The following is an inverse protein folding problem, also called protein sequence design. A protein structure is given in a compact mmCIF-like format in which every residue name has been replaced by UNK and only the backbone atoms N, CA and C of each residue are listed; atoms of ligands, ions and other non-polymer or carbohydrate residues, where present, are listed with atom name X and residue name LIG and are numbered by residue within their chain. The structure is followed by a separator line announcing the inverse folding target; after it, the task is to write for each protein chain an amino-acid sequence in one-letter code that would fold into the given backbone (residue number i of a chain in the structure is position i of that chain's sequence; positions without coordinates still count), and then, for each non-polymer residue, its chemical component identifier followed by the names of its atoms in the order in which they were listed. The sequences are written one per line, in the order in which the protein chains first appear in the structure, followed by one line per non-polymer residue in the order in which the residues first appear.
data_IF_125959193365
#
_entry.id   IF_125959193365
#
_cell.length_a   1.000
_cell.length_b   1.000
_cell.length_c   1.000
_cell.angle_alpha   90.00
_cell.angle_beta   90.00
_cell.angle_gamma   90.00
#
_symmetry.space_group_name_H-M   'P 1'
#
loop_
_entity.id
_entity.type
_entity.pdbx_description
1 polymer ?
#
# COMPACT_ATOMS: atom_id res chain seq x y z
N UNK A 1 -37.89 -6.73 -0.34
CA UNK A 1 -37.07 -7.25 -1.25
C UNK A 1 -35.74 -6.36 -1.34
N UNK A 2 -34.79 -7.31 -0.59
CA UNK A 2 -33.60 -6.72 -0.29
C UNK A 2 -33.00 -6.62 -1.29
N UNK A 3 -32.35 -5.21 -1.82
CA UNK A 3 -31.54 -4.95 -3.15
C UNK A 3 -30.57 -5.73 -3.02
N UNK A 4 -30.29 -7.17 -3.60
CA UNK A 4 -28.81 -7.65 -3.47
C UNK A 4 -27.67 -6.79 -3.95
N UNK A 5 -26.94 -5.66 -2.95
CA UNK A 5 -25.88 -4.78 -2.93
C UNK A 5 -25.07 -5.90 -3.85
N UNK A 6 -24.43 -5.28 -4.71
CA UNK A 6 -23.38 -6.27 -5.65
C UNK A 6 -22.24 -5.90 -4.64
N UNK A 7 -21.58 -6.94 -5.03
CA UNK A 7 -20.62 -7.36 -4.27
C UNK A 7 -19.54 -6.15 -4.32
N UNK A 8 -18.53 -5.37 -3.03
CA UNK A 8 -17.58 -4.33 -3.70
C UNK A 8 -16.35 -4.94 -4.04
N UNK A 9 -15.98 -4.05 -4.74
CA UNK A 9 -14.69 -4.38 -5.75
C UNK A 9 -13.67 -3.32 -5.43
N UNK A 10 -12.36 -4.19 -5.45
CA UNK A 10 -11.25 -3.73 -4.85
C UNK A 10 -10.30 -3.84 -6.02
N UNK A 11 -9.53 -2.61 -6.13
CA UNK A 11 -8.26 -2.41 -7.30
C UNK A 11 -6.82 -2.36 -6.27
N UNK A 12 -6.35 -3.97 -6.58
CA UNK A 12 -5.02 -3.59 -5.56
C UNK A 12 -3.65 -3.88 -6.46
N UNK A 13 -3.30 -2.86 -6.25
CA UNK A 13 -1.73 -2.43 -6.75
C UNK A 13 -0.63 -3.43 -6.61
N UNK A 14 0.11 -4.35 -7.84
CA UNK A 14 1.06 -5.01 -6.99
C UNK A 14 0.51 -6.35 -6.53
N UNK A 15 -0.50 -6.67 -6.91
CA UNK A 15 -1.41 -7.76 -5.65
C UNK A 15 -0.97 -8.93 -5.95
N UNK A 16 0.13 -9.36 -7.14
CA UNK A 16 0.80 -10.50 -7.72
C UNK A 16 0.96 -11.16 -6.63
N UNK A 17 2.04 -10.75 -5.80
CA UNK A 17 3.06 -11.35 -4.23
C UNK A 17 2.80 -10.40 -3.69
N UNK A 18 3.69 -11.27 -2.43
CA UNK A 18 3.89 -11.00 -1.15
C UNK A 18 2.58 -9.88 -0.27
N UNK A 19 3.15 -8.68 -0.04
CA UNK A 19 1.77 -7.84 1.19
C UNK A 19 0.65 -7.58 0.24
N UNK A 20 0.59 -7.11 -1.28
CA UNK A 20 -0.54 -7.37 -1.95
C UNK A 20 -1.37 -8.30 -2.14
N UNK A 21 -0.91 -9.67 -2.23
CA UNK A 21 -1.40 -11.04 -2.46
C UNK A 21 -2.08 -10.78 -0.81
N UNK A 22 -1.69 -11.15 0.03
CA UNK A 22 -2.24 -11.18 1.23
C UNK A 22 -3.11 -10.26 1.40
N UNK A 23 -3.57 -9.17 1.18
CA UNK A 23 -4.61 -7.77 0.82
C UNK A 23 -5.60 -8.79 -0.05
N UNK A 24 -5.05 -9.18 -1.27
CA UNK A 24 -6.36 -9.38 -1.78
C UNK A 24 -6.71 -10.31 -1.75
N UNK A 25 -6.51 -11.30 -1.58
CA UNK A 25 -7.23 -12.66 -0.24
C UNK A 25 -7.80 -12.35 0.49
N UNK A 26 -7.46 -11.59 1.29
CA UNK A 26 -7.85 -11.38 2.74
C UNK A 26 -9.46 -10.89 2.13
N UNK A 27 -9.77 -9.86 1.34
CA UNK A 27 -10.62 -9.46 1.13
C UNK A 27 -11.68 -9.95 0.29
N UNK A 28 -10.96 -10.97 -0.73
CA UNK A 28 -11.93 -11.88 -1.55
C UNK A 28 -12.56 -12.80 -0.64
N UNK A 29 -11.78 -13.31 0.50
CA UNK A 29 -12.70 -14.29 2.05
C UNK A 29 -13.97 -13.39 2.19
N UNK A 30 -13.79 -11.74 2.17
CA UNK A 30 -14.93 -11.10 3.13
C UNK A 30 -16.03 -11.13 1.43
N UNK A 31 -16.09 -11.38 0.69
CA UNK A 31 -17.18 -11.28 -0.39
C UNK A 31 -16.19 -10.11 -1.50
N UNK A 32 -15.24 -9.50 -1.70
CA UNK A 32 -14.76 -8.51 -2.83
C UNK A 32 -14.55 -9.32 -3.71
N UNK A 33 -14.78 -8.73 -4.96
CA UNK A 33 -13.94 -8.83 -6.04
C UNK A 33 -12.85 -8.24 -6.64
N UNK A 34 -11.77 -8.71 -6.59
CA UNK A 34 -10.49 -8.20 -6.60
C UNK A 34 -9.63 -7.78 -8.28
N UNK A 35 -9.78 -6.61 -8.64
CA UNK A 35 -8.70 -6.39 -9.26
C UNK A 35 -6.76 -6.26 -9.23
N UNK A 36 -6.50 -7.79 -9.82
CA UNK A 36 -5.29 -8.48 -9.08
C UNK A 36 -4.48 -7.18 -10.02
N UNK A 37 -3.56 -6.10 -10.42
CA UNK A 37 -2.73 -5.28 -10.83
C UNK A 37 -1.29 -6.22 -10.33
N UNK A 38 -0.90 -6.06 -11.51
CA UNK A 38 0.90 -6.70 -11.60
C UNK A 38 1.44 -6.32 -12.74
N UNK A 39 2.94 -5.78 -12.86
CA UNK A 39 3.58 -5.01 -13.97
C UNK A 39 4.48 -6.94 -14.81
N UNK A 40 4.82 -7.51 -14.47
CA UNK A 40 5.24 -8.31 -14.95
C UNK A 40 5.54 -9.97 -14.38
N UNK A 41 4.53 -10.38 -13.16
CA UNK A 41 4.47 -11.21 -12.53
C UNK A 41 2.86 -12.04 -13.06
N UNK A 42 3.10 -12.16 -14.03
CA UNK A 42 1.61 -12.60 -14.80
C UNK A 42 1.18 -13.99 -14.16
N UNK A 43 2.32 -14.60 -14.29
CA UNK A 43 2.05 -16.28 -13.43
C UNK A 43 1.34 -16.32 -11.97
N UNK A 44 1.92 -15.45 -11.16
CA UNK A 44 1.16 -14.88 -10.02
C UNK A 44 0.23 -14.42 -9.78
N UNK A 45 -0.07 -13.50 -10.88
CA UNK A 45 -1.33 -12.71 -10.46
C UNK A 45 -2.26 -13.39 -11.32
N UNK A 46 -2.57 -14.65 -12.33
CA UNK A 46 -2.76 -15.70 -12.79
C UNK A 46 -3.13 -17.09 -11.82
N UNK A 47 -1.98 -17.34 -10.92
CA UNK A 47 -2.64 -18.07 -9.48
C UNK A 47 -3.36 -17.59 -8.74
N UNK A 48 -2.83 -16.37 -8.17
CA UNK A 48 -3.91 -15.73 -7.55
C UNK A 48 -5.24 -15.43 -7.78
N UNK A 49 -5.62 -14.93 -8.83
CA UNK A 49 -6.93 -15.26 -9.51
C UNK A 49 -7.90 -16.37 -8.92
N UNK A 50 -6.67 -17.65 -9.81
CA UNK A 50 -7.41 -18.77 -9.89
C UNK A 50 -7.63 -19.15 -8.17
N UNK A 51 -7.10 -18.68 -7.51
CA UNK A 51 -7.02 -19.52 -6.10
C UNK A 51 -8.08 -18.00 -5.05
N UNK A 52 -8.41 -17.33 -5.74
CA UNK A 52 -9.33 -16.65 -5.24
C UNK A 52 -10.85 -16.92 -5.61
N UNK A 53 -10.83 -17.35 -6.67
CA UNK A 53 -12.10 -18.03 -7.95
C UNK A 53 -12.33 -19.28 -6.97
N UNK A 54 -11.59 -20.05 -6.73
CA UNK A 54 -11.66 -21.19 -5.49
C UNK A 54 -12.07 -21.53 -4.26
N UNK A 55 -11.85 -20.29 -3.60
CA UNK A 55 -12.36 -19.70 -2.40
C UNK A 55 -14.07 -19.03 -3.01
N UNK A 56 -14.62 -18.80 -3.91
CA UNK A 56 -16.18 -18.17 -4.16
C UNK A 56 -15.93 -17.09 -4.71
N UNK A 57 -14.87 -16.02 -4.32
CA UNK A 57 -15.15 -14.73 -5.12
C UNK A 57 -14.82 -14.86 -6.82
N UNK A 58 -14.88 -13.44 -7.00
CA UNK A 58 -14.14 -13.14 -8.68
C UNK A 58 -13.08 -12.17 -8.55
N UNK A 59 -12.51 -12.57 -9.13
CA UNK A 59 -10.77 -11.82 -9.21
C UNK A 59 -10.42 -11.41 -11.04
N UNK A 60 -9.54 -10.66 -11.57
CA UNK A 60 -9.10 -10.06 -12.74
C UNK A 60 -7.81 -10.00 -12.47
N UNK A 61 -6.86 -10.55 -13.08
CA UNK A 61 -5.57 -10.02 -13.67
C UNK A 61 -5.49 -8.82 -14.60
N UNK A 62 -4.82 -7.71 -14.32
CA UNK A 62 -4.63 -6.49 -15.15
C UNK A 62 -3.44 -6.08 -14.98
N UNK A 63 -2.65 -6.32 -16.09
CA UNK A 63 -1.14 -5.72 -16.70
C UNK A 63 -1.42 -4.45 -16.35
N UNK A 64 -0.10 -3.67 -16.24
CA UNK A 64 0.14 -2.57 -16.09
C UNK A 64 1.54 -1.71 -16.01
N UNK A 65 2.01 -1.12 -16.62
CA UNK A 65 3.28 -0.87 -15.96
C UNK A 65 3.05 1.23 -15.48
N UNK A 66 3.15 0.93 -14.37
CA UNK A 66 2.56 2.14 -13.82
C UNK A 66 3.44 3.30 -13.97
N UNK A 67 4.73 3.12 -14.02
CA UNK A 67 5.47 4.53 -14.63
C UNK A 67 4.78 5.51 -16.20
N UNK A 68 4.15 4.30 -17.17
CA UNK A 68 3.78 4.56 -18.07
C UNK A 68 2.21 5.18 -18.01
N UNK A 69 1.51 6.49 -18.37
CA UNK A 69 0.26 7.03 -18.24
C UNK A 69 -0.57 6.49 -19.31
N UNK A 70 -0.51 6.57 -19.99
CA UNK A 70 -1.86 5.76 -20.97
C UNK A 70 -2.08 4.27 -20.22
N UNK A 71 -0.85 3.37 -19.88
CA UNK A 71 -1.60 1.72 -18.96
C UNK A 71 -2.37 2.33 -17.73
N UNK A 72 -1.63 3.41 -16.88
CA UNK A 72 -2.30 3.65 -15.69
C UNK A 72 -3.85 4.18 -15.80
N UNK A 73 -4.06 4.87 -17.13
CA UNK A 73 -5.42 5.67 -16.99
C UNK A 73 -6.62 4.37 -17.08
N UNK A 74 -5.59 3.11 -18.48
CA UNK A 74 -6.42 2.10 -19.19
C UNK A 74 -6.59 0.87 -17.44
N UNK A 75 -5.64 1.37 -16.58
CA UNK A 75 -6.02 0.54 -15.33
C UNK A 75 -6.99 -0.06 -14.69
N UNK A 76 -7.61 1.06 -14.17
CA UNK A 76 -9.04 1.94 -13.63
C UNK A 76 -10.18 1.28 -14.37
N UNK A 77 -10.26 1.57 -15.65
CA UNK A 77 -11.36 0.92 -16.39
C UNK A 77 -11.38 -0.01 -16.82
N UNK A 78 -10.36 -1.02 -17.07
CA UNK A 78 -10.06 -2.27 -17.51
C UNK A 78 -10.62 -2.80 -16.48
N UNK A 79 -10.65 -2.50 -14.83
CA UNK A 79 -10.75 -3.12 -13.65
C UNK A 79 -12.38 -3.35 -13.79
N UNK A 80 -13.31 -1.69 -14.07
CA UNK A 80 -14.56 -1.53 -14.33
C UNK A 80 -15.57 -2.36 -15.24
N UNK A 81 -14.56 -2.32 -16.52
CA UNK A 81 -15.39 -3.19 -17.71
C UNK A 81 -15.39 -4.90 -16.77
N UNK A 82 -14.28 -5.53 -16.23
CA UNK A 82 -14.15 -6.91 -16.03
C UNK A 82 -15.00 -7.07 -14.96
N UNK A 83 -15.22 -6.22 -13.84
CA UNK A 83 -16.07 -6.85 -12.08
C UNK A 83 -16.75 -5.33 -12.04
N UNK A 84 -17.15 -4.18 -12.63
CA UNK A 84 -17.46 -3.20 -12.21
C UNK A 84 -16.66 -2.35 -11.05
N UNK A 85 -17.54 -1.10 -11.66
CA UNK A 85 -16.55 0.36 -11.17
C UNK A 85 -16.03 -0.10 -9.68
N UNK A 86 -14.56 -0.01 -9.48
CA UNK A 86 -14.26 -0.41 -8.17
C UNK A 86 -14.17 0.82 -7.19
N UNK A 87 -14.68 0.29 -6.00
CA UNK A 87 -15.24 1.15 -4.70
C UNK A 87 -14.15 1.02 -3.91
N UNK A 88 -13.01 0.82 -3.98
CA UNK A 88 -11.76 0.48 -3.23
C UNK A 88 -10.65 0.15 -4.04
N UNK A 89 -9.99 1.48 -3.49
CA UNK A 89 -8.29 1.48 -4.42
C UNK A 89 -7.37 1.29 -3.16
N UNK A 90 -6.23 -0.10 -3.44
CA UNK A 90 -4.87 -0.11 -2.37
C UNK A 90 -3.90 -0.26 -3.27
N UNK A 91 -3.18 1.25 -2.81
CA UNK A 91 -1.58 2.11 -3.54
C UNK A 91 -0.90 0.90 -3.15
N UNK A 92 -0.97 -0.33 -3.28
CA UNK A 92 0.29 -1.20 -2.79
C UNK A 92 1.40 -1.28 -3.73
N UNK A 93 1.52 -1.04 -4.79
CA UNK A 93 2.63 -1.41 -5.72
C UNK A 93 3.62 -0.25 -5.01
N UNK A 94 5.07 -0.50 -5.31
CA UNK A 94 6.03 0.16 -4.81
C UNK A 94 7.35 -0.53 -5.35
N UNK A 95 8.15 0.68 -6.09
CA UNK A 95 9.71 0.71 -6.50
C UNK A 95 10.13 0.94 -4.47
N UNK A 96 11.46 0.22 -4.71
CA UNK A 96 12.23 0.22 -3.07
C UNK A 96 13.80 0.09 -3.53
N UNK A 97 14.40 1.31 -3.98
CA UNK A 97 15.77 1.19 -4.29
C UNK A 97 16.63 1.77 -3.36
N UNK A 98 17.57 1.24 -3.10
CA UNK A 98 18.88 1.88 -2.17
C UNK A 98 19.62 3.28 -2.96
N UNK A 99 19.39 4.28 -2.13
CA UNK A 99 20.09 5.67 -2.72
C UNK A 99 20.24 6.99 -1.52
N UNK A 100 21.37 7.13 -1.61
CA UNK A 100 21.54 7.97 -0.71
C UNK A 100 21.72 9.26 -1.88
N UNK A 101 22.33 11.21 -1.22
CA UNK A 101 22.00 12.04 -1.76
C UNK A 101 23.09 11.42 -2.93
N UNK A 102 24.60 11.25 -2.20
CA UNK A 102 26.03 10.79 -3.32
C UNK A 102 25.96 10.12 -4.47
N UNK A 103 24.75 9.05 -4.39
CA UNK A 103 24.18 8.01 -5.26
C UNK A 103 23.02 7.82 -6.24
N UNK A 104 21.94 9.27 -6.12
CA UNK A 104 20.98 9.29 -6.41
C UNK A 104 21.49 9.47 -8.19
N UNK A 105 20.62 9.37 -8.86
CA UNK A 105 20.81 9.39 -10.02
C UNK A 105 19.34 9.49 -10.72
N UNK A 106 19.32 10.71 -12.17
CA UNK A 106 18.15 10.53 -12.40
C UNK A 106 17.40 9.88 -12.87
N UNK A 107 17.53 8.92 -13.18
CA UNK A 107 16.22 8.09 -13.85
C UNK A 107 15.75 7.31 -12.52
N UNK A 108 16.35 6.55 -11.66
CA UNK A 108 16.57 6.25 -10.45
C UNK A 108 14.98 7.11 -9.46
N UNK A 109 15.75 8.28 -9.58
CA UNK A 109 14.85 9.05 -9.32
C UNK A 109 13.58 9.37 -9.79
N UNK A 110 13.41 9.78 -10.76
CA UNK A 110 12.37 9.93 -11.75
C UNK A 110 11.18 8.26 -11.60
N UNK A 111 12.38 7.03 -11.35
CA UNK A 111 11.42 6.35 -11.62
C UNK A 111 10.65 5.60 -10.00
N UNK A 112 11.08 6.35 -8.83
CA UNK A 112 10.62 6.11 -7.48
C UNK A 112 9.37 6.80 -7.83
N UNK A 113 9.24 8.29 -7.94
CA UNK A 113 8.79 9.10 -7.95
C UNK A 113 7.42 8.80 -8.72
N UNK A 114 7.55 8.33 -9.38
CA UNK A 114 6.40 7.51 -10.51
C UNK A 114 5.71 6.72 -9.97
N UNK A 115 6.36 5.60 -9.56
CA UNK A 115 5.63 4.97 -8.99
C UNK A 115 5.47 5.09 -7.29
N UNK A 116 6.06 5.31 -7.13
CA UNK A 116 5.60 5.41 -5.66
C UNK A 116 4.44 7.39 -4.64
N UNK A 117 5.03 7.98 -5.55
CA UNK A 117 3.85 9.44 -5.64
C UNK A 117 2.92 9.19 -6.86
N UNK A 118 3.54 9.66 -7.98
CA UNK A 118 2.77 9.93 -9.24
C UNK A 118 1.43 8.99 -9.88
N UNK A 119 2.24 8.01 -9.47
CA UNK A 119 1.09 6.43 -9.79
C UNK A 119 -0.51 6.67 -8.83
N UNK A 120 -0.02 6.44 -7.47
CA UNK A 120 -1.40 6.64 -6.58
C UNK A 120 -1.88 7.62 -6.59
N UNK A 121 -1.96 9.10 -7.33
CA UNK A 121 -2.65 10.43 -7.39
C UNK A 121 -3.08 10.07 -8.48
N UNK A 122 -2.50 9.87 -9.57
CA UNK A 122 -3.45 9.28 -10.93
C UNK A 122 -4.56 8.45 -10.64
N UNK A 123 -3.67 7.27 -10.09
CA UNK A 123 -5.15 5.96 -10.09
C UNK A 123 -6.22 6.57 -9.34
N UNK A 124 -6.01 7.49 -8.11
CA UNK A 124 -6.79 7.95 -7.40
C UNK A 124 -7.54 8.92 -8.18
N UNK A 125 -7.06 9.62 -8.80
CA UNK A 125 -8.18 10.70 -9.49
C UNK A 125 -8.84 9.68 -10.88
N UNK A 126 -8.36 8.55 -11.42
CA UNK A 126 -9.04 7.68 -12.02
C UNK A 126 -10.24 6.65 -11.41
N UNK A 127 -10.00 6.66 -10.02
CA UNK A 127 -10.97 6.19 -9.06
C UNK A 127 -12.25 7.10 -8.83
N UNK A 128 -11.70 7.93 -8.89
CA UNK A 128 -13.02 9.44 -8.62
C UNK A 128 -13.64 9.65 -10.06
N UNK A 129 -13.22 9.23 -10.80
CA UNK A 129 -13.55 9.92 -12.52
C UNK A 129 -14.93 8.86 -12.64
N UNK A 130 -14.75 7.20 -12.27
CA UNK A 130 -15.07 5.99 -12.86
C UNK A 130 -15.97 5.60 -11.76
N UNK A 131 -16.54 6.53 -10.48
CA UNK A 131 -17.34 5.80 -9.35
C UNK A 131 -18.45 6.26 -10.08
N UNK A 132 -19.57 5.47 -9.90
CA UNK A 132 -20.72 6.65 -9.82
C UNK A 132 -21.11 7.66 -9.04
N UNK A 133 -22.10 8.40 -9.57
CA UNK A 133 -22.69 9.99 -8.71
C UNK A 133 -22.76 9.45 -7.21
N UNK A 134 -23.12 8.09 -6.85
CA UNK A 134 -23.86 8.12 -5.73
C UNK A 134 -23.32 6.66 -4.91
N UNK A 135 -22.33 6.52 -5.70
CA UNK A 135 -21.10 5.02 -4.58
C UNK A 135 -20.64 6.20 -3.55
N UNK A 136 -20.07 5.82 -2.78
CA UNK A 136 -19.31 5.82 -2.25
C UNK A 136 -17.97 5.26 -2.36
N UNK A 137 -16.58 5.72 -2.33
CA UNK A 137 -15.32 5.28 -1.90
C UNK A 137 -14.32 5.10 -0.91
N UNK A 138 -13.28 4.22 -0.77
CA UNK A 138 -12.33 4.25 -0.30
C UNK A 138 -11.16 3.88 -0.71
N UNK A 139 -9.94 5.14 -0.28
CA UNK A 139 -8.33 4.65 -1.00
C UNK A 139 -7.58 4.41 -0.14
N UNK A 140 -6.74 3.64 0.45
CA UNK A 140 -5.59 3.29 1.07
C UNK A 140 -3.94 3.18 0.44
N UNK A 141 -3.31 4.01 0.87
CA UNK A 141 -2.10 4.46 0.63
C UNK A 141 -1.74 3.31 1.55
N UNK A 142 -0.30 2.43 1.09
CA UNK A 142 0.93 1.64 1.52
C UNK A 142 2.14 3.08 1.79
N UNK A 143 2.43 3.82 2.65
CA UNK A 143 2.83 4.51 2.65
C UNK A 143 4.19 3.91 3.33
N UNK A 144 5.03 4.12 4.53
CA UNK A 144 6.01 3.63 5.25
C UNK A 144 6.29 4.11 6.60
N UNK A 145 5.95 3.82 8.03
CA UNK A 145 6.75 4.59 9.40
C UNK A 145 8.32 5.44 8.80
N UNK A 146 8.84 5.11 7.83
CA UNK A 146 9.94 6.10 7.07
C UNK A 146 9.80 7.66 7.39
N UNK A 147 8.48 8.03 6.63
CA UNK A 147 8.18 9.38 7.10
C UNK A 147 7.93 10.27 7.85
N UNK A 148 8.16 9.09 9.54
CA UNK A 148 7.68 9.88 10.63
C UNK A 148 9.50 9.79 11.37
N UNK A 149 10.42 8.73 10.75
CA UNK A 149 11.23 8.96 11.05
C UNK A 149 12.69 8.61 9.83
N UNK A 150 12.83 9.74 9.16
CA UNK A 150 13.56 10.06 8.08
C UNK A 150 15.31 9.24 8.44
N UNK A 151 15.73 8.83 7.33
CA UNK A 151 17.29 8.26 7.59
C UNK A 151 17.76 8.78 6.23
N UNK A 152 19.08 9.23 5.77
CA UNK A 152 19.80 9.52 5.00
C UNK A 152 20.07 8.18 3.69
N UNK A 153 19.51 7.05 4.47
CA UNK A 153 19.24 6.19 2.70
C UNK A 153 18.09 6.12 2.23
N UNK A 154 17.67 5.53 1.38
CA UNK A 154 16.36 4.96 0.48
C UNK A 154 16.13 6.45 0.04
N UNK A 155 17.10 7.56 -0.29
CA UNK A 155 16.62 9.13 -0.35
C UNK A 155 15.47 9.59 -1.05
N UNK A 156 15.60 8.59 -1.90
CA UNK A 156 14.51 9.16 -3.26
C UNK A 156 13.09 8.44 -3.18
N UNK A 157 12.87 7.22 -2.28
CA UNK A 157 11.99 6.70 -2.05
C UNK A 157 11.09 7.45 -0.43
N UNK A 158 12.14 7.36 0.17
CA UNK A 158 11.73 8.15 1.97
C UNK A 158 10.76 9.62 1.06
N UNK A 159 11.59 10.78 -0.03
CA UNK A 159 10.96 11.49 -0.61
C UNK A 159 9.64 11.70 -0.73
N UNK A 160 9.38 10.03 -2.18
CA UNK A 160 7.96 10.02 -2.40
C UNK A 160 7.16 9.15 -1.51
N UNK A 161 7.55 8.74 -0.52
CA UNK A 161 6.42 8.27 0.20
C UNK A 161 6.02 9.61 1.43
N UNK A 162 6.87 10.31 1.54
CA UNK A 162 6.88 11.44 2.29
C UNK A 162 5.55 12.51 1.67
N UNK A 163 6.03 12.90 0.38
CA UNK A 163 4.87 13.41 -0.47
C UNK A 163 3.34 12.99 -0.81
N UNK A 164 3.92 11.54 -0.84
CA UNK A 164 2.61 10.56 -0.71
C UNK A 164 1.34 10.44 0.50
N UNK A 165 2.30 10.90 1.45
CA UNK A 165 1.54 10.90 3.01
C UNK A 165 0.67 12.53 2.83
N UNK A 166 1.60 13.48 2.53
CA UNK A 166 0.96 15.06 2.18
C UNK A 166 -0.29 14.76 0.87
N UNK A 167 -0.14 14.08 0.10
CA UNK A 167 -0.90 13.79 -0.87
C UNK A 167 -2.21 13.21 -0.47
N UNK A 168 -2.35 11.85 0.37
CA UNK A 168 -3.24 11.52 1.35
C UNK A 168 -4.50 12.76 1.94
N UNK A 169 -3.37 13.64 2.76
CA UNK A 169 -4.50 14.40 3.10
C UNK A 169 -5.34 15.89 2.43
N UNK A 170 -4.66 15.77 1.34
CA UNK A 170 -4.54 16.76 0.38
C UNK A 170 -6.18 15.88 -0.43
N UNK A 171 -5.88 15.30 -1.04
CA UNK A 171 -6.93 13.99 -1.64
C UNK A 171 -8.35 13.81 -0.79
N UNK A 172 -8.05 13.30 0.98
CA UNK A 172 -9.05 13.18 1.73
C UNK A 172 -10.01 14.61 1.88
N UNK A 173 -9.14 15.74 1.66
CA UNK A 173 -9.74 16.94 1.55
C UNK A 173 -10.54 17.36 0.42
N UNK A 174 -9.92 17.16 -0.84
CA UNK A 174 -10.31 17.65 -2.13
C UNK A 174 -11.75 16.42 -2.64
N UNK A 175 -11.51 15.07 -2.54
CA UNK A 175 -12.42 14.20 -2.85
C UNK A 175 -13.88 13.62 -1.39
N UNK A 176 -13.73 14.34 -0.74
CA UNK A 176 -14.68 14.04 0.60
C UNK A 176 -16.36 14.98 -0.44
N UNK A 177 -17.27 14.45 0.54
CA UNK A 177 -17.50 13.39 0.95
C UNK A 177 -17.55 12.21 0.61
N UNK A 178 -17.31 12.18 -0.84
CA UNK A 178 -17.43 10.85 -1.50
C UNK A 178 -16.66 9.87 -1.35
N UNK A 179 -15.23 10.13 -1.13
CA UNK A 179 -14.23 9.21 -1.28
C UNK A 179 -13.23 9.91 -0.16
N UNK A 180 -13.26 8.34 0.85
CA UNK A 180 -12.20 8.73 1.96
C UNK A 180 -10.97 8.41 1.24
N UNK A 181 -9.76 9.28 2.07
CA UNK A 181 -8.55 8.42 1.46
C UNK A 181 -7.75 8.52 2.44
N UNK A 182 -7.17 7.31 3.42
CA UNK A 182 -6.31 7.29 4.13
C UNK A 182 -4.69 6.52 3.79
N UNK A 183 -4.00 6.13 4.73
CA UNK A 183 -3.45 5.75 4.36
C UNK A 183 -2.25 4.23 6.09
N UNK A 184 -2.09 3.09 5.14
CA UNK A 184 -1.41 2.50 6.32
C UNK A 184 0.47 2.92 6.46
N UNK A 185 1.08 2.66 7.22
CA UNK A 185 2.44 3.01 7.38
C UNK A 185 3.63 1.94 7.87
N UNK A 186 3.21 0.66 7.10
CA UNK A 186 4.30 -0.20 7.86
C UNK A 186 5.54 -0.23 8.54
N UNK A 187 6.42 -1.24 9.33
CA UNK A 187 7.52 -1.17 9.83
C UNK A 187 8.14 -2.29 8.92
N UNK A 188 9.17 -3.30 9.82
CA UNK A 188 9.02 -4.42 9.09
C UNK A 188 8.04 -5.31 9.27
N UNK A 189 7.79 -6.13 7.75
CA UNK A 189 6.64 -6.73 7.77
C UNK A 189 6.96 -8.22 7.19
N UNK A 190 8.00 -7.58 5.62
CA UNK A 190 8.76 -8.83 5.22
C UNK A 190 9.92 -8.15 4.31
N UNK A 191 10.83 -9.29 4.49
CA UNK A 191 12.30 -9.42 3.99
C UNK A 191 12.03 -8.51 2.69
N UNK A 192 12.97 -7.64 2.47
CA UNK A 192 13.39 -6.70 1.11
C UNK A 192 14.17 -7.72 0.49
N UNK A 193 14.72 -7.59 -0.53
CA UNK A 193 15.64 -8.28 -1.52
C UNK A 193 17.24 -8.14 -1.28
N UNK A 194 17.21 -6.99 -0.35
CA UNK A 194 18.50 -6.51 0.15
C UNK A 194 19.26 -7.19 1.12
N UNK A 195 17.98 -7.28 2.09
CA UNK A 195 18.61 -8.13 3.20
C UNK A 195 18.69 -9.39 3.15
N UNK A 196 19.36 -10.20 3.95
CA UNK A 196 19.75 -11.69 4.84
C UNK A 196 18.07 -11.94 5.82
N UNK A 197 18.21 -13.10 6.00
CA UNK A 197 17.20 -13.40 6.94
C UNK A 197 17.25 -12.90 8.09
N UNK A 198 18.99 -13.00 8.75
CA UNK A 198 19.62 -12.53 10.33
C UNK A 198 18.92 -11.21 9.93
N UNK A 199 19.76 -10.28 9.08
CA UNK A 199 20.11 -8.75 9.08
C UNK A 199 17.81 -8.37 9.47
N UNK A 200 17.15 -9.07 8.56
CA UNK A 200 15.82 -8.46 9.01
C UNK A 200 15.30 -9.24 10.18
N UNK A 201 15.79 -10.13 11.10
CA UNK A 201 15.19 -10.21 12.18
C UNK A 201 15.98 -9.14 13.21
N UNK A 202 17.33 -8.85 12.93
CA UNK A 202 18.08 -8.05 13.40
C UNK A 202 17.61 -6.53 13.44
N UNK A 203 16.93 -6.24 12.26
CA UNK A 203 16.01 -5.16 12.08
C UNK A 203 14.58 -5.34 13.27
N UNK A 204 14.36 -6.51 12.88
CA UNK A 204 13.00 -6.16 14.03
C UNK A 204 12.88 -6.40 15.33
N UNK A 205 13.88 -6.62 15.83
CA UNK A 205 14.61 -6.78 17.37
C UNK A 205 14.98 -5.48 17.73
N UNK A 206 14.80 -4.35 17.19
CA UNK A 206 15.47 -3.12 17.03
C UNK A 206 13.94 -2.28 17.59
N UNK A 207 13.10 -2.89 16.88
CA UNK A 207 11.97 -2.35 17.23
C UNK A 207 11.62 -1.97 18.55
N UNK A 208 10.84 -1.23 19.04
CA UNK A 208 10.12 -0.92 20.56
C UNK A 208 9.89 -2.16 20.69
N UNK A 209 8.70 -2.78 20.52
CA UNK A 209 8.20 -4.04 20.38
C UNK A 209 8.85 -5.39 20.54
N UNK A 210 10.04 -5.18 19.75
CA UNK A 210 11.08 -6.19 19.64
C UNK A 210 10.36 -7.49 18.07
N UNK A 211 9.63 -6.98 17.30
CA UNK A 211 9.17 -7.90 16.55
C UNK A 211 8.70 -7.43 15.69
N UNK A 212 8.64 -7.94 14.26
CA UNK A 212 7.80 -7.47 13.10
C UNK A 212 6.48 -7.44 12.78
N UNK A 213 5.71 -6.65 12.44
CA UNK A 213 4.26 -6.37 11.93
C UNK A 213 4.16 -7.71 11.15
N UNK A 214 2.86 -7.98 11.18
CA UNK A 214 2.75 -9.36 10.03
C UNK A 214 1.87 -9.09 8.74
N UNK A 215 1.35 -9.70 7.72
CA UNK A 215 0.38 -9.46 6.99
C UNK A 215 -1.07 -9.21 7.42
N UNK A 216 -0.89 -10.07 8.08
CA UNK A 216 -2.27 -10.53 8.85
C UNK A 216 -2.68 -8.90 9.62
N UNK A 217 -2.03 -8.59 10.41
CA UNK A 217 -2.01 -6.73 11.15
C UNK A 217 -2.05 -6.09 10.29
N UNK A 218 -1.20 -5.86 9.09
CA UNK A 218 -2.11 -5.25 7.90
C UNK A 218 -2.88 -5.36 7.13
N UNK A 219 -3.60 -6.79 6.79
CA UNK A 219 -4.96 -6.99 6.65
C UNK A 219 -6.19 -6.72 7.64
N UNK A 220 -5.96 -6.49 8.84
CA UNK A 220 -6.76 -6.33 9.81
C UNK A 220 -6.50 -4.57 10.21
N UNK A 221 -5.81 -3.83 9.67
CA UNK A 221 -5.64 -2.21 9.59
C UNK A 221 -6.32 -2.26 8.39
N UNK A 222 -6.56 -2.65 7.45
CA UNK A 222 -7.26 -2.37 6.08
C UNK A 222 -8.93 -2.58 6.17
N UNK A 223 -9.11 -3.58 6.78
CA UNK A 223 -10.50 -3.93 7.41
C UNK A 223 -11.02 -2.77 8.18
N UNK A 224 -10.00 -2.45 8.90
CA UNK A 224 -10.53 -1.42 10.15
C UNK A 224 -10.91 0.06 8.96
N UNK A 225 -9.83 0.27 8.04
CA UNK A 225 -10.26 1.32 7.83
C UNK A 225 -11.71 1.34 6.44
N UNK A 226 -11.72 0.44 6.04
CA UNK A 226 -12.93 0.31 5.43
C UNK A 226 -14.27 0.37 6.08
N UNK A 227 -14.31 -0.46 7.02
CA UNK A 227 -15.45 -0.36 7.82
C UNK A 227 -15.34 0.76 8.97
N UNK A 228 -14.51 1.68 9.17
CA UNK A 228 -14.81 3.28 9.55
C UNK A 228 -15.02 4.24 8.92
N UNK A 229 -16.45 4.33 8.46
CA UNK A 229 -16.44 5.58 7.63
C UNK A 229 -16.66 6.67 8.21
N UNK A 230 -16.28 7.00 9.31
CA UNK A 230 -15.95 8.54 9.85
C UNK A 230 -14.47 8.76 9.55
N UNK A 231 -13.53 8.15 9.24
CA UNK A 231 -11.78 8.25 9.40
C UNK A 231 -11.45 8.21 7.55
N UNK A 232 -11.08 9.42 7.52
CA UNK A 232 -10.31 10.30 6.16
C UNK A 232 -8.90 11.04 6.92
N UNK A 233 -8.16 11.06 5.80
CA UNK A 233 -6.92 11.50 5.86
C UNK A 233 -5.47 11.35 6.94
N UNK A 234 -5.74 9.94 7.48
CA UNK A 234 -5.05 9.50 8.41
C UNK A 234 -3.76 8.24 7.89
N UNK A 235 -3.36 8.27 8.89
CA UNK A 235 -2.35 7.31 8.33
C UNK A 235 -1.74 6.35 9.88
N UNK A 236 -2.25 5.10 9.79
CA UNK A 236 -2.66 3.98 10.58
C UNK A 236 -0.85 3.62 10.59
N UNK A 237 0.43 3.93 11.86
CA UNK A 237 1.21 3.07 11.67
C UNK A 237 1.56 1.96 12.11
N UNK A 238 1.50 0.62 11.98
CA UNK A 238 2.14 -0.90 11.84
C UNK A 238 3.15 -1.18 12.05
N UNK A 239 4.37 -0.63 12.75
CA UNK A 239 5.80 -0.59 12.79
C UNK A 239 6.52 -1.51 13.62
N UNK A 240 5.51 -1.64 14.61
CA UNK A 240 6.12 -2.41 15.99
C UNK A 240 6.94 -1.38 16.40
N UNK A 241 6.55 0.26 16.67
CA UNK A 241 6.89 1.54 17.47
C UNK A 241 8.20 1.96 16.68
N UNK A 242 8.69 1.38 15.72
CA UNK A 242 10.23 1.91 14.80
C UNK A 242 10.28 2.86 14.57
N UNK A 243 9.00 3.76 14.77
CA UNK A 243 8.83 5.41 13.94
C UNK A 243 9.36 6.01 15.73
N UNK A 244 9.11 5.76 16.62
CA UNK A 244 9.31 5.90 18.00
C UNK A 244 10.81 6.12 18.39
N UNK A 245 11.40 4.45 18.38
CA UNK A 245 12.99 4.48 18.21
C UNK A 245 13.84 5.93 18.76
N UNK A 246 13.92 6.20 19.53
CA UNK A 246 15.10 7.22 19.88
C UNK A 246 16.79 6.60 20.33
N UNK A 247 17.01 5.35 20.09
CA UNK A 247 18.40 5.40 20.34
C UNK A 247 18.51 4.47 18.89
N UNK A 248 19.72 4.83 18.23
CA UNK A 248 20.06 3.74 17.52
C UNK A 248 21.42 3.05 17.81
N UNK A 249 21.90 2.40 19.23
CA UNK A 249 22.81 1.87 19.32
C UNK A 249 22.37 1.07 19.63
N UNK A 250 23.30 -0.03 18.79
CA UNK A 250 22.78 -1.54 18.86
C UNK A 250 22.94 -2.23 20.26
N UNK A 251 22.09 -2.36 21.05
CA UNK A 251 22.32 -2.98 21.87
C UNK A 251 22.70 -2.21 23.71
N UNK A 252 23.24 -1.35 23.54
CA UNK A 252 23.36 0.09 24.15
C UNK A 252 22.56 0.13 26.05
N UNK A 253 22.92 -0.69 26.60
CA UNK A 253 22.51 0.06 27.95
C UNK A 253 22.45 1.53 28.13
N UNK A 254 21.50 2.02 28.52
CA UNK A 254 20.95 3.20 28.97
C UNK A 254 22.38 3.60 30.01
N UNK A 255 23.23 4.38 30.03
CA UNK A 255 24.21 4.71 30.89
C UNK A 255 23.52 4.67 32.18
N UNK A 256 24.23 4.15 33.00
CA UNK A 256 23.53 3.78 34.80
C UNK A 256 23.57 5.27 35.36
N UNK A 257 22.67 5.62 35.31
CA UNK A 257 22.06 6.78 36.27
C UNK A 257 22.67 6.90 37.32
N UNK A 258 23.48 8.09 37.41
CA UNK A 258 24.08 8.36 38.52
C UNK A 258 23.52 8.86 39.52
N UNK A 259 22.94 8.26 40.80
CA UNK A 259 22.61 9.23 42.10
C UNK A 259 23.97 9.71 42.10
#
# INVERSE_FOLDING_TARGET
MTEQQNPPIALVTGAALRLGRAIALDLAKRGWRIGVHHRTSSAEADALVAEIERAGSKAVALQADLTCEDELRRLVRACAEKLGAPTCLINNAARFEWDTIDTLDWAGWQAELDVNLRAPIFLTQEIARTLPEDASGCVINMIDQRVWRLTPEFFSYTIAKSALWTATRTLAQALAPRIRVNAIGPGPVLKNRWQSEAEFEAECLKTPLRRRATAEEICSAVRFLLDTPSMTGQMIALDSGQHLAWDDTPGGKPPANPR
#
